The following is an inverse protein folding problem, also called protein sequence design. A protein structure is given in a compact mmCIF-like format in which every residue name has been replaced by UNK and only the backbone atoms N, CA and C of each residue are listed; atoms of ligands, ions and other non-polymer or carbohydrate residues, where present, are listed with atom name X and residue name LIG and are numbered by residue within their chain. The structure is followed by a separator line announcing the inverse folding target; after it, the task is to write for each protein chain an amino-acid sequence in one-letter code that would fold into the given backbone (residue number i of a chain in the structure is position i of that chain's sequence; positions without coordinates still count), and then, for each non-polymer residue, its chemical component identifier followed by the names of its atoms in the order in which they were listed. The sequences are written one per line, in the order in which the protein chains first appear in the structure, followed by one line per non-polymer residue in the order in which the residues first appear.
data_IF_341431605219
#
_entry.id   IF_341431605219
#
_cell.length_a   1.000
_cell.length_b   1.000
_cell.length_c   1.000
_cell.angle_alpha   90.00
_cell.angle_beta   90.00
_cell.angle_gamma   90.00
#
_symmetry.space_group_name_H-M   'P 1'
#
loop_
_entity.id
_entity.type
_entity.pdbx_description
1 polymer ?
#
# COMPACT_ATOMS: atom_id res chain seq x y z
N UNK A 1 46.37 -18.62 -63.51
CA UNK A 1 44.94 -18.43 -62.51
C UNK A 1 45.65 -18.10 -61.08
N UNK A 2 45.14 -17.14 -60.97
CA UNK A 2 44.99 -16.75 -59.39
C UNK A 2 43.76 -16.69 -59.25
N UNK A 3 43.38 -17.55 -57.67
CA UNK A 3 42.07 -17.60 -57.42
C UNK A 3 42.60 -16.89 -56.05
N UNK A 4 41.38 -15.30 -55.69
CA UNK A 4 41.45 -14.37 -55.14
C UNK A 4 40.01 -15.00 -54.31
N UNK A 5 40.68 -15.32 -52.86
CA UNK A 5 39.87 -15.71 -52.02
C UNK A 5 39.19 -14.41 -50.96
N UNK A 6 38.05 -14.01 -51.06
CA UNK A 6 37.43 -12.99 -50.78
C UNK A 6 36.88 -13.03 -49.01
N UNK A 7 38.07 -13.08 -48.04
CA UNK A 7 37.37 -13.04 -47.19
C UNK A 7 36.20 -12.09 -46.60
N UNK A 8 35.21 -12.67 -46.42
CA UNK A 8 33.41 -11.54 -45.85
C UNK A 8 33.75 -11.73 -44.45
N UNK A 9 34.52 -10.37 -43.79
CA UNK A 9 34.36 -10.63 -42.13
C UNK A 9 32.71 -9.98 -41.73
N UNK A 10 31.98 -11.09 -41.29
CA UNK A 10 31.03 -10.96 -40.69
C UNK A 10 31.12 -10.24 -39.36
N UNK A 11 30.78 -8.61 -38.87
CA UNK A 11 30.96 -8.16 -37.82
C UNK A 11 29.52 -8.48 -37.37
N UNK A 12 29.60 -9.29 -36.36
CA UNK A 12 28.41 -9.49 -35.15
C UNK A 12 28.33 -8.01 -34.34
N UNK A 13 27.57 -7.23 -34.48
CA UNK A 13 27.38 -6.39 -33.76
C UNK A 13 26.54 -6.65 -32.82
N UNK A 14 27.21 -7.15 -31.48
CA UNK A 14 26.70 -7.86 -30.49
C UNK A 14 26.19 -6.39 -29.43
N UNK A 15 24.66 -5.82 -29.78
CA UNK A 15 24.10 -4.78 -29.40
C UNK A 15 23.79 -5.44 -28.50
N UNK A 16 24.35 -5.29 -27.00
CA UNK A 16 23.98 -5.03 -25.71
C UNK A 16 22.98 -4.18 -25.43
N UNK A 17 21.09 -5.16 -25.60
CA UNK A 17 20.87 -4.87 -24.94
C UNK A 17 20.26 -4.70 -23.86
N UNK A 18 20.77 -3.50 -23.42
CA UNK A 18 20.47 -2.80 -21.92
C UNK A 18 19.15 -2.62 -21.78
N UNK A 19 18.88 -3.98 -20.85
CA UNK A 19 17.21 -4.39 -20.75
C UNK A 19 17.07 -2.91 -20.09
N UNK A 20 15.93 -2.12 -20.31
CA UNK A 20 15.26 -1.00 -20.21
C UNK A 20 14.88 -1.30 -18.25
N UNK A 21 15.27 -0.25 -17.54
CA UNK A 21 15.00 -0.66 -15.97
C UNK A 21 13.21 -0.32 -16.20
N UNK A 22 12.69 -1.01 -15.49
CA UNK A 22 10.98 -0.49 -15.31
C UNK A 22 10.99 0.89 -14.35
N UNK A 23 10.43 1.30 -14.65
CA UNK A 23 9.39 2.51 -13.72
C UNK A 23 8.08 2.05 -12.73
N UNK A 24 8.83 2.57 -11.32
CA UNK A 24 7.86 2.21 -10.44
C UNK A 24 7.60 3.46 -9.80
N UNK A 25 5.89 4.08 -9.96
CA UNK A 25 5.58 5.01 -9.70
C UNK A 25 4.54 4.78 -7.93
N UNK A 26 4.52 4.85 -6.93
CA UNK A 26 3.90 4.45 -5.53
C UNK A 26 2.75 6.17 -5.44
N UNK A 27 1.75 5.44 -5.88
CA UNK A 27 0.74 6.47 -5.54
C UNK A 27 0.40 6.53 -4.45
N UNK A 28 -0.10 6.94 -2.87
CA UNK A 28 -0.97 7.09 -2.03
C UNK A 28 -2.18 7.66 -2.12
N UNK A 29 -3.21 7.05 -2.00
CA UNK A 29 -4.28 7.41 -1.85
C UNK A 29 -5.39 7.41 -0.76
N UNK A 30 -6.68 8.31 -1.35
CA UNK A 30 -7.76 8.60 -0.05
C UNK A 30 -8.70 7.77 -0.72
N UNK A 31 -9.78 6.24 -0.38
CA UNK A 31 -10.47 5.79 -1.26
C UNK A 31 -11.19 6.35 -1.09
N UNK A 32 -12.10 7.57 -0.19
CA UNK A 32 -13.18 8.54 -0.48
C UNK A 32 -12.82 9.07 -1.03
N UNK A 33 -13.99 10.20 -1.82
CA UNK A 33 -13.43 11.28 -2.82
C UNK A 33 -13.10 12.47 -2.30
N UNK A 34 -12.44 12.99 -2.41
CA UNK A 34 -12.05 14.42 -1.42
C UNK A 34 -12.19 15.69 -2.35
N UNK A 35 -12.63 16.79 -2.52
CA UNK A 35 -12.29 18.54 -3.25
C UNK A 35 -11.56 18.32 -3.95
N UNK A 36 -10.28 17.55 -3.94
CA UNK A 36 -8.80 18.28 -4.51
C UNK A 36 -8.20 16.91 -4.75
N UNK A 37 -8.64 15.84 -4.03
CA UNK A 37 -8.17 14.56 -4.61
C UNK A 37 -9.33 13.19 -4.54
N UNK A 38 -9.67 13.10 -6.26
CA UNK A 38 -10.64 12.14 -6.08
C UNK A 38 -10.11 11.39 -7.44
N UNK A 39 -11.46 10.79 -8.44
CA UNK A 39 -11.09 10.25 -9.13
C UNK A 39 -10.22 11.02 -10.39
N UNK A 40 -10.98 11.68 -10.55
CA UNK A 40 -10.78 13.14 -12.18
C UNK A 40 -8.87 13.12 -12.06
N UNK A 41 -8.32 13.46 -9.98
CA UNK A 41 -6.96 13.89 -9.87
C UNK A 41 -6.27 12.32 -10.09
N UNK A 42 -6.65 11.09 -9.96
CA UNK A 42 -6.05 10.37 -10.34
C UNK A 42 -6.14 9.80 -12.00
N UNK A 43 -6.98 10.15 -12.36
CA UNK A 43 -7.21 9.84 -13.88
C UNK A 43 -5.91 10.64 -14.48
N UNK A 44 -5.74 12.37 -14.34
CA UNK A 44 -5.36 13.02 -14.81
C UNK A 44 -3.71 13.06 -14.53
N UNK A 45 -3.26 12.15 -13.51
CA UNK A 45 -2.11 11.66 -13.05
C UNK A 45 -1.47 10.69 -13.97
N UNK A 46 -2.77 9.75 -14.59
CA UNK A 46 -2.19 8.47 -15.08
C UNK A 46 -2.08 8.77 -16.50
N UNK A 47 -2.87 9.98 -17.15
CA UNK A 47 -2.65 10.51 -18.11
C UNK A 47 -1.19 11.32 -18.66
N UNK A 48 -0.45 11.98 -17.54
CA UNK A 48 0.59 12.21 -17.25
C UNK A 48 1.69 11.07 -17.17
N UNK A 49 1.53 10.20 -16.38
CA UNK A 49 2.68 9.30 -16.14
C UNK A 49 2.39 8.02 -17.21
N UNK A 50 0.97 8.06 -18.01
CA UNK A 50 1.18 6.97 -19.31
C UNK A 50 1.71 5.36 -18.76
N UNK A 51 0.91 5.13 -17.65
CA UNK A 51 1.20 3.60 -17.38
C UNK A 51 1.51 2.73 -18.26
N UNK A 52 2.12 1.23 -18.38
CA UNK A 52 1.85 0.21 -19.06
C UNK A 52 0.80 -0.69 -18.05
N UNK A 53 1.02 -0.67 -16.63
CA UNK A 53 0.25 -1.18 -15.70
C UNK A 53 -0.24 -0.60 -14.44
N UNK A 54 -1.40 -0.68 -14.16
CA UNK A 54 -1.28 -0.20 -12.60
C UNK A 54 -1.81 -1.58 -11.75
N UNK A 55 -1.10 -1.38 -10.71
CA UNK A 55 -1.01 -2.51 -9.72
C UNK A 55 -2.15 -2.02 -8.32
N UNK A 56 -3.29 -2.60 -8.19
CA UNK A 56 -4.01 -2.18 -7.33
C UNK A 56 -4.39 -2.80 -6.10
N UNK A 57 -4.13 -2.24 -4.83
CA UNK A 57 -4.81 -2.67 -3.43
C UNK A 57 -5.76 -3.41 -3.22
N UNK A 58 -5.88 -4.42 -4.21
CA UNK A 58 -6.71 -5.42 -3.97
C UNK A 58 -6.46 -6.82 -4.35
N UNK A 59 -6.79 -7.63 -3.86
CA UNK A 59 -6.64 -9.36 -3.95
C UNK A 59 -7.70 -9.69 -5.20
N UNK A 60 -7.07 -10.81 -5.57
CA UNK A 60 -7.67 -11.63 -7.08
C UNK A 60 -9.62 -11.80 -6.78
N UNK A 61 -9.84 -11.88 -5.68
CA UNK A 61 -11.57 -11.72 -5.52
C UNK A 61 -11.98 -10.80 -6.12
N UNK A 62 -11.33 -9.49 -6.00
CA UNK A 62 -12.05 -8.53 -6.74
C UNK A 62 -11.99 -8.51 -8.50
N UNK A 63 -11.51 -9.16 -8.84
CA UNK A 63 -11.60 -9.79 -10.70
C UNK A 63 -11.67 -10.86 -10.72
N UNK A 64 -12.29 -10.61 -12.25
CA UNK A 64 -12.73 -11.42 -12.98
C UNK A 64 -10.64 -12.25 -13.31
N UNK A 65 -11.17 -13.00 -14.71
CA UNK A 65 -10.32 -14.19 -14.78
C UNK A 65 -8.83 -13.34 -15.58
N UNK A 66 -9.83 -11.96 -16.10
CA UNK A 66 -9.47 -11.36 -17.54
C UNK A 66 -8.81 -9.74 -16.66
N UNK A 67 -8.81 -9.92 -15.36
CA UNK A 67 -8.44 -8.67 -14.63
C UNK A 67 -9.03 -7.90 -14.94
N UNK A 68 -10.68 -7.76 -15.11
CA UNK A 68 -11.77 -6.67 -15.15
C UNK A 68 -12.17 -6.54 -13.91
N UNK A 69 -12.53 -5.64 -13.16
CA UNK A 69 -13.15 -5.32 -11.67
C UNK A 69 -14.47 -6.33 -12.41
N UNK A 70 -15.05 -6.56 -10.82
CA UNK A 70 -16.18 -7.67 -10.67
C UNK A 70 -17.30 -6.65 -10.61
N UNK A 71 -17.37 -5.45 -9.92
CA UNK A 71 -18.81 -5.03 -9.84
C UNK A 71 -17.52 -3.40 -9.91
N UNK A 72 -18.65 -2.04 -9.78
CA UNK A 72 -18.49 -0.56 -9.52
C UNK A 72 -18.69 -0.77 -8.04
N UNK A 73 -16.94 0.25 -8.21
CA UNK A 73 -16.83 1.48 -6.82
C UNK A 73 -16.98 2.84 -6.82
N UNK A 74 -16.86 3.00 -5.92
CA UNK A 74 -16.86 4.73 -5.46
C UNK A 74 -15.62 4.57 -5.15
N UNK A 75 -14.73 3.97 -4.87
CA UNK A 75 -13.45 4.56 -4.53
C UNK A 75 -12.92 5.01 -5.71
N UNK A 76 -11.72 6.16 -5.67
CA UNK A 76 -10.71 6.91 -6.31
C UNK A 76 -10.51 6.16 -7.60
N UNK A 77 -9.62 4.85 -6.99
CA UNK A 77 -8.58 3.98 -7.48
C UNK A 77 -9.47 3.08 -8.57
N UNK A 78 -10.11 2.73 -8.41
CA UNK A 78 -11.02 1.94 -9.15
C UNK A 78 -11.48 2.86 -10.23
N UNK A 79 -12.33 3.39 -10.11
CA UNK A 79 -13.39 4.85 -10.96
C UNK A 79 -12.18 5.06 -11.95
N UNK A 80 -10.93 5.80 -11.75
CA UNK A 80 -9.46 6.28 -12.58
C UNK A 80 -9.62 5.21 -13.47
N UNK A 81 -9.29 3.87 -12.79
CA UNK A 81 -8.41 2.79 -13.66
C UNK A 81 -9.75 2.55 -14.84
N UNK A 82 -10.62 2.36 -14.28
CA UNK A 82 -11.84 1.82 -15.35
C UNK A 82 -11.96 2.55 -16.28
N UNK A 83 -11.52 4.13 -16.23
CA UNK A 83 -11.64 5.30 -17.67
C UNK A 83 -10.71 4.79 -17.91
N UNK A 84 -9.42 4.97 -16.97
CA UNK A 84 -8.21 5.23 -18.15
C UNK A 84 -8.11 3.66 -18.79
N UNK A 85 -8.20 2.44 -18.76
CA UNK A 85 -8.32 1.12 -19.39
C UNK A 85 -9.57 1.68 -20.85
N UNK A 86 -10.47 1.88 -20.28
CA UNK A 86 -11.52 2.07 -21.35
C UNK A 86 -10.79 3.30 -22.23
N UNK A 87 -10.08 4.21 -22.45
CA UNK A 87 -9.33 4.81 -23.17
C UNK A 87 -8.18 3.91 -24.10
N UNK A 88 -7.34 3.14 -22.81
CA UNK A 88 -5.82 2.39 -23.17
C UNK A 88 -6.61 1.47 -22.76
N UNK A 89 -7.11 0.42 -23.66
CA UNK A 89 -7.12 -1.26 -23.63
C UNK A 89 -6.16 -1.67 -23.19
N UNK A 90 -5.04 -1.46 -24.03
CA UNK A 90 -3.88 -2.34 -23.66
C UNK A 90 -3.11 -2.18 -22.35
N UNK A 91 -3.42 -1.04 -21.44
CA UNK A 91 -3.03 -1.08 -20.43
C UNK A 91 -3.32 -2.13 -19.40
N UNK A 92 -2.60 -2.94 -18.99
CA UNK A 92 -2.40 -3.86 -17.58
C UNK A 92 -3.39 -3.54 -16.36
N UNK A 93 -3.95 -4.23 -15.44
CA UNK A 93 -4.35 -4.24 -14.28
C UNK A 93 -4.24 -5.11 -13.68
N UNK A 94 -3.44 -5.25 -12.60
CA UNK A 94 -3.07 -6.36 -11.56
C UNK A 94 -3.15 -6.33 -10.42
N UNK A 95 -3.88 -7.19 -9.39
CA UNK A 95 -3.79 -7.07 -8.11
C UNK A 95 -2.12 -7.09 -7.63
N UNK A 96 -2.16 -6.35 -6.25
CA UNK A 96 -0.93 -6.94 -5.61
C UNK A 96 -0.67 -7.07 -4.12
N UNK A 97 -2.44 -6.81 -3.24
CA UNK A 97 -2.41 -7.14 -1.80
C UNK A 97 -2.16 -8.35 -1.34
N UNK A 98 -2.09 -8.51 0.05
CA UNK A 98 -1.70 -9.71 0.39
C UNK A 98 -3.36 -10.65 -0.09
N UNK A 99 -3.11 -12.22 -0.21
CA UNK A 99 -4.31 -12.90 -1.00
C UNK A 99 -4.97 -13.47 0.13
N UNK A 100 -6.15 -12.97 0.38
CA UNK A 100 -7.10 -13.34 0.85
C UNK A 100 -7.12 -12.72 2.77
N UNK A 101 -6.64 -11.55 2.42
CA UNK A 101 -6.82 -10.22 3.47
C UNK A 101 -7.72 -10.25 4.62
N UNK A 102 -8.73 -10.55 3.44
CA UNK A 102 -10.33 -10.55 4.49
C UNK A 102 -10.46 -11.73 5.46
N UNK A 103 -9.97 -12.88 4.68
CA UNK A 103 -10.22 -13.59 5.75
C UNK A 103 -9.38 -14.02 6.57
N UNK A 104 -8.23 -13.64 6.26
CA UNK A 104 -7.21 -13.75 7.17
C UNK A 104 -7.34 -13.27 8.34
N UNK A 105 -7.66 -12.01 8.41
CA UNK A 105 -8.43 -10.87 9.16
C UNK A 105 -9.24 -11.30 10.15
N UNK A 106 -10.21 -12.24 9.30
CA UNK A 106 -11.30 -12.16 10.62
C UNK A 106 -10.71 -13.68 11.21
N UNK A 107 -10.63 -14.55 10.43
CA UNK A 107 -9.55 -15.77 11.27
C UNK A 107 -8.90 -15.30 12.42
N UNK A 108 -7.88 -14.56 12.41
CA UNK A 108 -7.32 -14.08 13.74
C UNK A 108 -7.92 -12.78 14.58
N UNK A 109 -9.24 -12.86 14.31
CA UNK A 109 -10.26 -11.88 15.05
C UNK A 109 -9.35 -10.44 15.26
N UNK A 110 -8.81 -10.11 13.93
CA UNK A 110 -7.96 -8.61 14.01
C UNK A 110 -9.51 -8.08 13.85
N UNK A 111 -10.47 -8.08 12.86
CA UNK A 111 -11.87 -7.15 12.01
C UNK A 111 -12.41 -7.23 13.31
N UNK A 112 -12.81 -8.21 14.28
CA UNK A 112 -13.51 -8.51 15.30
C UNK A 112 -13.22 -7.22 16.77
N UNK A 113 -11.84 -7.20 17.08
CA UNK A 113 -11.19 -6.72 18.08
C UNK A 113 -10.34 -4.78 18.03
N UNK A 114 -10.14 -4.58 16.55
CA UNK A 114 -9.71 -3.48 16.53
C UNK A 114 -10.24 -1.90 16.39
N UNK A 115 -11.94 -1.68 16.59
CA UNK A 115 -13.23 -0.88 16.23
C UNK A 115 -13.17 -1.08 18.51
N UNK A 116 -13.67 -2.41 18.76
CA UNK A 116 -13.70 -2.16 20.47
C UNK A 116 -12.65 -1.96 21.21
N UNK A 117 -11.20 -2.32 20.50
CA UNK A 117 -10.02 -1.90 21.80
C UNK A 117 -9.85 -0.42 21.31
N UNK A 118 -9.92 0.06 20.06
CA UNK A 118 -9.68 1.73 19.78
C UNK A 118 -10.99 2.57 20.69
N UNK A 119 -12.22 1.98 20.80
CA UNK A 119 -13.09 2.74 21.45
C UNK A 119 -12.81 2.37 22.88
N UNK A 120 -12.54 1.45 23.77
CA UNK A 120 -11.85 1.67 24.60
C UNK A 120 -11.03 2.07 25.28
N UNK A 121 -9.72 2.21 24.44
CA UNK A 121 -8.30 3.22 24.20
C UNK A 121 -9.19 4.37 24.31
N UNK A 122 -10.21 5.20 24.09
CA UNK A 122 -10.44 6.32 23.63
C UNK A 122 -11.21 7.15 25.14
N UNK A 123 -11.85 5.72 25.51
CA UNK A 123 -12.77 5.95 26.93
C UNK A 123 -11.87 5.72 28.10
N UNK A 124 -10.76 5.01 27.97
CA UNK A 124 -9.48 5.22 29.28
C UNK A 124 -9.29 6.66 29.02
N UNK A 125 -8.47 6.93 27.93
CA UNK A 125 -7.80 8.24 27.91
C UNK A 125 -8.55 9.59 28.06
N UNK A 126 -10.16 9.74 28.10
CA UNK A 126 -11.12 10.78 28.19
C UNK A 126 -11.13 10.85 29.43
N UNK A 127 -11.21 9.88 30.30
CA UNK A 127 -11.95 9.20 31.65
C UNK A 127 -10.41 9.43 32.66
N UNK A 128 -9.49 10.08 32.00
CA UNK A 128 -8.15 10.20 33.00
C UNK A 128 -7.19 8.29 33.25
N UNK A 129 -7.88 7.61 32.79
CA UNK A 129 -7.56 6.73 33.52
C UNK A 129 -6.18 5.61 33.07
N UNK A 130 -5.46 6.19 32.12
CA UNK A 130 -4.50 6.64 31.70
C UNK A 130 -2.97 7.01 32.19
N UNK A 131 -2.17 6.33 32.74
CA UNK A 131 -0.71 6.53 33.24
C UNK A 131 -0.41 7.45 32.24
N UNK A 132 0.73 8.96 32.32
CA UNK A 132 1.06 10.30 32.22
C UNK A 132 1.92 9.23 31.11
N UNK A 133 2.56 8.07 31.34
CA UNK A 133 3.40 8.04 29.15
C UNK A 133 2.12 7.66 28.93
N UNK A 134 1.20 6.61 29.07
CA UNK A 134 0.66 6.35 28.05
C UNK A 134 -0.40 7.76 27.87
N UNK A 135 -0.70 8.35 28.19
CA UNK A 135 -1.83 9.59 27.57
C UNK A 135 -0.63 10.52 27.21
N UNK A 136 0.85 10.24 26.83
CA UNK A 136 1.39 11.39 25.86
C UNK A 136 1.79 10.16 24.62
N UNK A 137 1.47 8.70 24.95
CA UNK A 137 1.56 8.36 23.60
C UNK A 137 0.28 8.45 22.84
N UNK A 138 -0.80 8.15 23.38
CA UNK A 138 -2.19 8.55 22.54
C UNK A 138 -2.14 9.30 22.09
N UNK A 139 -1.99 10.56 22.97
CA UNK A 139 -2.29 12.41 22.91
C UNK A 139 -1.21 12.61 21.51
N UNK A 140 -0.13 11.74 21.15
CA UNK A 140 0.68 12.11 20.18
C UNK A 140 0.29 11.00 18.72
N UNK A 141 -0.06 9.98 18.93
CA UNK A 141 -1.19 9.24 18.14
C UNK A 141 -2.30 10.14 17.67
N UNK A 142 -3.00 10.76 18.53
CA UNK A 142 -3.90 11.66 17.88
C UNK A 142 -4.11 13.02 17.17
N UNK A 143 -2.60 13.47 17.45
CA UNK A 143 -2.40 14.43 16.70
C UNK A 143 -1.47 14.22 15.49
N UNK A 144 -0.51 13.07 15.26
CA UNK A 144 -0.01 12.65 13.90
C UNK A 144 -1.36 12.50 13.08
N UNK A 145 -2.37 11.88 13.50
CA UNK A 145 -3.84 11.24 12.94
C UNK A 145 -4.43 12.37 12.38
N UNK A 146 -4.27 13.45 12.92
CA UNK A 146 -5.12 15.16 13.01
C UNK A 146 -4.32 15.49 11.81
N UNK A 147 -2.88 16.00 12.30
CA UNK A 147 -2.36 16.21 11.06
C UNK A 147 -2.14 15.90 9.61
N UNK A 148 -2.52 14.36 9.16
CA UNK A 148 -2.35 13.69 8.12
C UNK A 148 -3.93 13.74 7.55
N UNK A 149 -5.07 13.68 8.50
CA UNK A 149 -6.20 14.12 7.80
C UNK A 149 -6.33 15.43 7.27
N UNK A 150 -5.96 16.70 8.09
CA UNK A 150 -5.61 18.10 7.41
C UNK A 150 -5.32 18.16 5.99
N UNK A 151 -4.45 16.91 5.74
CA UNK A 151 -4.24 17.09 4.33
C UNK A 151 -5.13 16.71 2.52
N UNK A 152 -5.83 16.34 3.68
CA UNK A 152 -7.29 15.54 3.03
C UNK A 152 -7.47 16.31 1.80
N UNK A 153 -7.81 17.72 2.52
CA UNK A 153 -8.05 18.83 1.95
C UNK A 153 -7.26 19.85 1.12
N UNK A 154 -5.90 18.81 0.43
CA UNK A 154 -5.48 19.43 -0.21
C UNK A 154 -4.82 18.85 -1.59
N UNK A 155 -3.84 18.95 -1.82
CA UNK A 155 -3.71 17.93 -3.53
C UNK A 155 -2.84 16.56 -3.27
N UNK A 156 -3.55 15.58 -4.30
CA UNK A 156 -2.28 14.39 -4.72
C UNK A 156 -1.05 14.57 -4.04
N UNK A 157 -0.49 15.36 -4.59
CA UNK A 157 1.02 16.15 -3.91
C UNK A 157 1.47 16.06 -2.66
N UNK A 158 0.59 16.67 -1.54
CA UNK A 158 -0.07 16.76 -0.44
C UNK A 158 -0.40 15.33 0.20
N UNK A 159 -0.26 14.08 -0.43
CA UNK A 159 0.02 13.11 0.14
C UNK A 159 1.01 12.13 -0.08
N UNK A 160 1.46 12.33 -1.27
CA UNK A 160 2.56 11.72 -2.04
C UNK A 160 4.07 12.98 -2.18
N UNK A 161 4.58 13.16 -0.73
CA UNK A 161 5.81 13.53 -0.76
C UNK A 161 6.68 13.19 0.66
N UNK A 162 7.88 13.18 0.79
CA UNK A 162 8.50 12.59 1.55
C UNK A 162 8.15 13.39 3.03
N UNK A 163 7.47 14.47 3.27
CA UNK A 163 7.31 15.25 4.48
C UNK A 163 5.77 14.03 5.04
N UNK A 164 5.07 13.73 4.40
CA UNK A 164 3.89 13.58 4.28
C UNK A 164 4.14 11.49 4.18
N UNK A 165 4.91 11.30 4.10
CA UNK A 165 5.81 9.79 4.24
C UNK A 165 5.99 9.49 5.95
N UNK A 166 6.80 10.85 6.00
CA UNK A 166 7.73 10.88 7.28
C UNK A 166 6.36 10.25 8.41
N UNK A 167 4.91 11.54 8.32
CA UNK A 167 4.12 11.78 9.61
C UNK A 167 3.80 10.72 9.26
N UNK A 168 2.84 9.70 8.24
CA UNK A 168 2.66 8.47 7.90
C UNK A 168 3.31 7.59 9.17
N UNK A 169 4.73 7.29 8.50
CA UNK A 169 5.67 5.85 9.13
C UNK A 169 5.82 6.77 10.48
N UNK A 170 5.48 7.80 10.99
CA UNK A 170 5.63 7.98 12.61
C UNK A 170 4.43 7.52 13.07
N UNK A 171 2.80 8.00 12.53
CA UNK A 171 1.38 7.79 12.61
C UNK A 171 1.61 6.33 13.22
N UNK A 172 1.95 5.11 11.58
CA UNK A 172 1.91 4.20 11.47
C UNK A 172 2.98 3.75 13.11
N UNK A 173 3.81 3.89 13.57
CA UNK A 173 4.89 3.25 14.56
C UNK A 173 4.23 3.87 15.60
N UNK A 174 3.72 4.58 15.87
CA UNK A 174 2.85 5.03 17.33
C UNK A 174 1.44 4.10 16.90
N UNK A 175 0.55 3.56 16.10
CA UNK A 175 -0.51 2.65 16.41
C UNK A 175 0.31 1.56 16.42
N UNK A 176 1.14 1.00 15.95
CA UNK A 176 1.52 -0.63 15.55
C UNK A 176 2.83 -1.33 16.78
N UNK A 177 3.11 0.20 17.03
CA UNK A 177 4.36 -0.27 18.76
C UNK A 177 4.15 0.76 19.91
N UNK A 178 4.00 1.70 19.80
CA UNK A 178 3.57 2.40 21.04
C UNK A 178 2.15 2.28 21.56
N UNK A 179 1.19 2.15 20.45
CA UNK A 179 0.13 1.80 21.25
C UNK A 179 -0.34 0.77 21.79
N UNK A 180 0.24 -0.47 20.65
CA UNK A 180 0.56 -1.92 21.32
C UNK A 180 0.70 -1.87 22.81
N UNK A 181 2.29 -1.11 23.25
CA UNK A 181 2.49 -1.19 24.83
C UNK A 181 1.43 -0.92 25.57
N UNK A 182 0.61 0.07 25.14
CA UNK A 182 -0.54 0.68 26.51
C UNK A 182 -1.67 -0.60 26.27
N UNK A 183 -1.88 -0.99 25.20
CA UNK A 183 -2.88 -2.31 24.63
C UNK A 183 -2.33 -3.49 25.82
N UNK A 184 -1.19 -3.59 25.87
CA UNK A 184 -0.67 -5.00 26.49
C UNK A 184 -0.71 -4.55 28.08
N UNK A 185 -0.56 -3.46 28.32
CA UNK A 185 -0.14 -3.06 30.16
C UNK A 185 -1.20 -3.13 30.69
N UNK A 186 -3.05 -2.69 29.82
CA UNK A 186 -4.07 -2.48 30.23
C UNK A 186 -4.83 -3.81 30.60
N UNK A 187 -5.21 -3.88 31.51
CA UNK A 187 -5.88 -5.30 31.71
C UNK A 187 -7.00 -5.61 31.37
N UNK A 188 -7.89 -4.34 31.11
CA UNK A 188 -9.14 -4.49 30.24
C UNK A 188 -9.31 -5.61 29.00
N UNK A 189 -8.09 -4.92 28.50
CA UNK A 189 -8.03 -5.14 27.09
C UNK A 189 -7.54 -7.01 27.01
N UNK A 190 -7.38 -8.11 28.10
CA UNK A 190 -7.34 -9.13 28.65
C UNK A 190 -8.08 -9.75 28.65
N UNK A 191 -9.39 -8.58 29.25
CA UNK A 191 -10.54 -9.51 30.26
C UNK A 191 -11.66 -9.41 29.08
N UNK A 192 -11.52 -8.77 28.03
CA UNK A 192 -12.32 -8.58 27.10
C UNK A 192 -12.87 -9.00 25.65
N UNK A 193 -13.33 -10.11 25.28
CA UNK A 193 -12.85 -11.52 24.02
C UNK A 193 -13.87 -11.10 23.03
N UNK A 194 -13.33 -11.53 22.38
CA UNK A 194 -14.20 -11.36 20.79
C UNK A 194 -14.43 -12.99 20.32
N UNK A 195 -15.26 -13.14 19.09
CA UNK A 195 -15.17 -14.47 18.85
C UNK A 195 -14.43 -14.54 17.22
N UNK A 196 -13.66 -15.07 16.64
CA UNK A 196 -13.35 -15.21 15.43
C UNK A 196 -14.20 -15.98 14.79
N UNK A 197 -14.16 -16.15 13.32
CA UNK A 197 -14.86 -16.83 12.52
C UNK A 197 -15.00 -18.50 12.76
N UNK A 198 -13.72 -18.73 12.88
CA UNK A 198 -13.81 -20.22 13.12
C UNK A 198 -14.62 -20.34 15.00
N UNK A 199 -14.77 -19.62 15.63
CA UNK A 199 -15.81 -19.75 16.93
C UNK A 199 -14.41 -19.97 17.78
N UNK A 200 -13.32 -19.51 17.92
CA UNK A 200 -12.34 -19.39 19.39
C UNK A 200 -12.36 -17.79 19.32
N UNK A 201 -12.39 -18.06 21.12
CA UNK A 201 -12.40 -16.80 21.95
C UNK A 201 -11.12 -16.30 21.85
N UNK A 202 -10.72 -15.27 21.61
CA UNK A 202 -9.51 -13.86 21.50
C UNK A 202 -9.70 -12.82 22.66
N UNK A 203 -8.26 -12.29 23.27
CA UNK A 203 -8.92 -11.28 23.92
C UNK A 203 -8.79 -10.26 23.01
N UNK A 204 -9.22 -8.94 23.28
CA UNK A 204 -8.94 -7.90 22.75
C UNK A 204 -7.05 -7.44 22.37
N UNK A 205 -6.73 -7.57 23.53
CA UNK A 205 -4.95 -7.51 23.52
C UNK A 205 -4.71 -8.67 22.36
N UNK A 206 -4.87 -9.81 22.14
CA UNK A 206 -4.36 -10.96 21.30
C UNK A 206 -5.17 -10.48 19.86
N UNK A 207 -6.30 -9.61 19.54
CA UNK A 207 -6.55 -9.72 18.17
C UNK A 207 -5.97 -8.22 17.79
N UNK A 208 -5.75 -7.20 18.91
CA UNK A 208 -4.92 -5.89 18.23
C UNK A 208 -2.99 -6.53 17.92
N UNK A 209 -2.65 -7.43 19.31
CA UNK A 209 -0.91 -7.87 18.67
C UNK A 209 -1.44 -8.26 17.07
N UNK A 210 -2.18 -9.25 16.91
CA UNK A 210 -2.12 -9.85 15.44
C UNK A 210 -2.72 -8.88 14.40
N UNK A 211 -3.43 -7.72 14.49
CA UNK A 211 -3.50 -6.78 13.86
C UNK A 211 -1.70 -6.10 13.50
N UNK A 212 -1.38 -5.45 14.55
CA UNK A 212 0.42 -4.95 14.49
C UNK A 212 0.88 -5.96 13.66
N UNK A 213 1.30 -7.33 14.25
CA UNK A 213 2.04 -8.37 13.49
C UNK A 213 1.60 -8.38 11.69
N UNK A 214 0.16 -8.13 11.59
CA UNK A 214 -0.22 -8.22 9.92
C UNK A 214 0.15 -6.90 9.24
N UNK A 215 0.32 -6.05 10.38
CA UNK A 215 0.64 -4.55 9.28
C UNK A 215 1.96 -5.15 8.73
N UNK A 216 3.03 -5.21 9.21
CA UNK A 216 4.05 -6.14 8.73
C UNK A 216 4.33 -6.64 7.29
N UNK A 217 3.85 -8.06 8.42
CA UNK A 217 3.85 -8.80 7.33
C UNK A 217 2.73 -8.41 5.67
N UNK A 218 1.71 -7.87 5.86
CA UNK A 218 0.75 -7.30 4.69
C UNK A 218 1.56 -6.44 3.75
N UNK A 219 2.23 -5.17 4.09
CA UNK A 219 3.24 -4.19 3.64
C UNK A 219 4.42 -4.90 3.02
N UNK A 220 5.29 -5.86 3.25
CA UNK A 220 6.55 -6.93 3.05
C UNK A 220 5.40 -7.64 1.49
N UNK A 221 4.66 -8.26 2.30
CA UNK A 221 3.90 -9.34 0.98
C UNK A 221 3.69 -8.26 -0.06
N UNK A 222 2.90 -7.19 -0.15
CA UNK A 222 2.68 -6.26 -1.05
C UNK A 222 4.00 -5.22 -1.99
N UNK A 223 4.53 -5.26 -1.24
CA UNK A 223 6.18 -5.15 -1.75
C UNK A 223 7.15 -6.00 -2.78
N UNK A 224 6.63 -7.10 -2.07
CA UNK A 224 6.95 -8.88 -2.81
C UNK A 224 6.69 -8.77 -4.15
N UNK A 225 5.09 -8.85 -4.19
CA UNK A 225 4.49 -8.84 -5.31
C UNK A 225 4.51 -7.89 -5.84
N UNK A 226 4.64 -6.98 -5.96
CA UNK A 226 5.45 -5.13 -6.53
C UNK A 226 6.69 -5.78 -7.46
N UNK A 227 7.63 -6.25 -6.50
CA UNK A 227 9.12 -6.72 -6.96
C UNK A 227 8.51 -7.95 -8.37
N UNK A 228 7.95 -8.91 -7.94
CA UNK A 228 7.59 -9.83 -8.90
C UNK A 228 6.75 -9.14 -10.11
N UNK A 229 6.03 -8.22 -10.05
CA UNK A 229 5.28 -7.71 -11.28
C UNK A 229 6.77 -6.80 -12.43
N UNK A 230 7.75 -6.22 -11.40
CA UNK A 230 9.11 -5.48 -12.20
C UNK A 230 9.55 -7.08 -13.17
N UNK A 231 9.78 -8.02 -12.63
CA UNK A 231 10.55 -9.02 -13.14
C UNK A 231 9.59 -9.80 -14.45
N UNK A 232 8.02 -10.30 -14.04
CA UNK A 232 7.47 -10.34 -14.94
C UNK A 232 7.24 -9.27 -16.51
N UNK A 233 7.13 -8.06 -16.04
CA UNK A 233 7.07 -7.10 -17.26
C UNK A 233 8.59 -5.96 -17.24
N UNK A 234 9.44 -6.62 -17.52
CA UNK A 234 10.47 -5.84 -17.68
C UNK A 234 10.64 -4.51 -18.21
N UNK A 235 11.25 -3.31 -18.20
CA UNK A 235 11.42 -2.46 -19.36
C UNK A 235 9.85 -1.60 -18.80
N UNK A 236 8.82 -1.95 -18.27
CA UNK A 236 7.50 -1.69 -18.17
C UNK A 236 7.46 0.04 -16.89
N UNK A 237 6.57 0.67 -17.50
CA UNK A 237 6.12 1.80 -16.79
C UNK A 237 5.16 1.65 -15.66
N UNK A 238 5.07 1.11 -14.49
CA UNK A 238 4.19 0.32 -13.23
C UNK A 238 3.48 1.85 -12.35
N UNK A 239 2.39 1.85 -12.31
CA UNK A 239 1.84 2.88 -11.32
C UNK A 239 1.34 1.96 -9.98
N UNK A 240 1.58 1.74 -9.01
CA UNK A 240 0.93 0.84 -7.49
C UNK A 240 -0.05 2.19 -6.68
N UNK A 241 -1.19 1.80 -7.01
CA UNK A 241 -2.00 2.72 -6.67
C UNK A 241 -2.47 2.07 -4.62
N UNK A 242 -2.47 2.59 -3.88
CA UNK A 242 -2.35 1.61 -2.16
C UNK A 242 -2.79 3.28 -1.58
N UNK A 243 -3.59 2.74 -0.54
CA UNK A 243 -3.88 3.71 0.92
C UNK A 243 -2.58 4.24 0.71
N UNK A 244 -2.55 5.82 1.17
CA UNK A 244 -1.37 6.72 1.64
C UNK A 244 -0.76 5.82 3.03
N UNK A 245 -1.27 5.40 3.88
CA UNK A 245 -0.72 5.01 5.06
C UNK A 245 0.65 3.64 4.86
N UNK A 246 0.21 3.17 3.74
CA UNK A 246 1.37 2.20 3.05
C UNK A 246 2.36 2.59 2.16
N UNK A 247 1.93 4.19 1.95
CA UNK A 247 3.23 4.45 0.50
C UNK A 247 4.45 4.40 1.27
N UNK A 248 4.84 4.87 2.26
CA UNK A 248 6.52 5.08 2.66
C UNK A 248 6.81 3.83 2.76
N UNK A 249 5.86 2.75 3.75
CA UNK A 249 6.41 1.26 3.60
C UNK A 249 6.62 0.42 2.49
N UNK A 250 5.71 0.64 1.26
CA UNK A 250 6.43 0.15 0.25
C UNK A 250 7.31 0.60 -0.62
N UNK A 251 7.77 2.21 -0.20
CA UNK A 251 8.82 2.79 -0.76
C UNK A 251 10.21 2.12 0.11
N UNK A 252 10.25 1.84 1.28
CA UNK A 252 11.43 1.74 1.96
C UNK A 252 11.36 0.40 1.74
N UNK A 253 10.71 -0.67 1.58
CA UNK A 253 11.12 -2.36 1.11
C UNK A 253 11.49 -2.17 -0.42
N UNK A 254 10.95 -1.47 -1.01
CA UNK A 254 11.40 -1.51 -2.89
C UNK A 254 12.95 -1.06 -2.99
N UNK A 255 13.45 0.21 -2.44
CA UNK A 255 14.42 0.29 -2.13
C UNK A 255 15.15 -0.46 -1.19
N UNK A 256 15.18 -0.95 -0.05
CA UNK A 256 15.90 -1.93 0.60
C UNK A 256 16.06 -3.24 -0.47
N UNK A 257 15.22 -3.80 -1.49
CA UNK A 257 15.65 -4.61 -1.83
C UNK A 257 16.84 -5.23 -2.88
N UNK A 258 17.27 -3.71 -2.90
CA UNK A 258 18.17 -3.26 -3.79
C UNK A 258 18.10 -3.95 -5.29
N UNK A 259 17.61 -4.15 -6.16
CA UNK A 259 16.60 -4.15 -7.34
C UNK A 259 17.11 -3.31 -8.26
N UNK A 260 18.14 -3.58 -8.89
CA UNK A 260 18.88 -2.61 -10.35
C UNK A 260 18.17 -2.54 -11.50
N UNK A 261 17.13 -3.54 -11.42
CA UNK A 261 15.96 -3.53 -12.54
C UNK A 261 14.63 -2.45 -13.02
N UNK A 262 14.63 -2.16 -11.60
CA UNK A 262 13.60 -1.13 -11.47
C UNK A 262 14.19 0.39 -10.57
N UNK A 263 13.73 1.16 -11.11
CA UNK A 263 13.92 2.78 -10.59
C UNK A 263 12.79 3.48 -9.80
N UNK A 264 12.60 4.05 -8.99
CA UNK A 264 11.40 4.79 -8.54
C UNK A 264 11.45 6.21 -8.63
N UNK A 265 9.85 6.02 -9.48
CA UNK A 265 9.70 7.89 -9.60
C UNK A 265 8.73 8.38 -9.02
N UNK A 266 8.85 9.66 -8.66
CA UNK A 266 7.21 10.58 -8.56
C UNK A 266 6.88 11.12 -9.34
N UNK A 267 5.49 10.85 -9.24
CA UNK A 267 4.34 11.38 -10.46
C UNK A 267 4.27 12.97 -11.02
N UNK A 268 5.32 13.82 -9.79
CA UNK A 268 5.65 15.11 -10.27
C UNK A 268 6.76 15.46 -10.53
N UNK A 269 7.70 14.72 -10.85
CA UNK A 269 9.05 14.59 -11.76
C UNK A 269 8.48 14.86 -12.94
#
# INVERSE_FOLDING_TARGET
MKLLFKIAAIFCITISSFAQKSEIIVIGNVHTPMDRYNADSLYNIMEKVKPDIILHEMDHTFFTKDFKFKGPSKENEQNASERYIAKYPEVLIRPFEFEGRNEYRREKGIKQSESPTMRILDSLFSSGKLNEEQRTIVSEYRRLTDQLNSFGYLSAINFNNPKTDSISKLRQYYQHHEIRKVINEQKIFSEINVTTTSGKKISLKEGYNEFCDFWDLRNKTMAKNIIAYTKKYPGKKIIVLTGYYHRYYLLEELKKSGNKKFEIKEFYE
#
